data_IF_980591338018
#
_entry.id   IF_980591338018
#
_cell.length_a   1.000
_cell.length_b   1.000
_cell.length_c   1.000
_cell.angle_alpha   90.00
_cell.angle_beta   90.00
_cell.angle_gamma   90.00
#
_symmetry.space_group_name_H-M   'P 1'
#
loop_
_entity.id
_entity.type
_entity.pdbx_description
1 polymer ?
#
# COMPACT_ATOMS: atom_id res chain seq x y z
N UNK A 1 -16.24 -6.21 -5.58
CA UNK A 1 -15.18 -6.35 -5.93
C UNK A 1 -14.17 -6.55 -4.75
N UNK A 2 -14.04 -5.99 -4.13
CA UNK A 2 -12.99 -5.99 -2.56
C UNK A 2 -12.98 -7.85 -2.15
N UNK A 3 -14.53 -8.07 -1.48
CA UNK A 3 -14.30 -9.59 -1.06
C UNK A 3 -14.77 -10.77 -1.86
N UNK A 4 -14.75 -10.10 -3.38
CA UNK A 4 -14.65 -11.50 -3.75
C UNK A 4 -13.07 -12.08 -4.16
N UNK A 5 -12.25 -10.59 -4.46
CA UNK A 5 -10.52 -10.99 -4.57
C UNK A 5 -9.94 -11.83 -2.86
N UNK A 6 -10.72 -11.16 -1.78
CA UNK A 6 -10.63 -11.50 -0.83
C UNK A 6 -10.75 -13.11 -0.61
N UNK A 7 -11.94 -13.70 -0.56
CA UNK A 7 -12.63 -15.14 -1.13
C UNK A 7 -11.72 -15.26 -2.08
N UNK A 8 -11.25 -15.05 -3.09
CA UNK A 8 -10.37 -15.97 -4.31
C UNK A 8 -8.88 -15.92 -3.49
N UNK A 9 -8.24 -15.24 -2.60
CA UNK A 9 -6.99 -15.68 -1.86
C UNK A 9 -7.40 -16.33 -1.01
N UNK A 10 -8.07 -16.46 -0.52
CA UNK A 10 -8.08 -17.46 0.81
C UNK A 10 -8.39 -18.99 0.40
N UNK A 11 -9.05 -18.75 -0.57
CA UNK A 11 -9.50 -20.50 -1.31
C UNK A 11 -7.74 -20.70 -1.42
N UNK A 12 -6.85 -19.69 -2.24
CA UNK A 12 -5.73 -20.15 -3.10
C UNK A 12 -5.10 -20.05 -1.67
N UNK A 13 -4.88 -19.43 -0.62
CA UNK A 13 -3.80 -19.80 0.48
C UNK A 13 -4.53 -20.90 1.36
N UNK A 14 -5.50 -21.30 1.60
CA UNK A 14 -5.25 -22.51 2.77
C UNK A 14 -5.83 -23.83 1.78
N UNK A 15 -5.63 -23.72 0.12
CA UNK A 15 -5.14 -24.90 -0.83
C UNK A 15 -3.33 -25.01 -0.14
N UNK A 16 -3.09 -23.52 -0.40
CA UNK A 16 -1.56 -23.71 -0.53
C UNK A 16 -0.74 -24.50 0.77
N UNK A 17 -1.94 -24.43 2.43
CA UNK A 17 -1.56 -24.88 3.44
C UNK A 17 -2.18 -26.22 3.98
N UNK A 18 -2.69 -26.76 3.10
CA UNK A 18 -3.46 -27.89 2.79
C UNK A 18 -4.58 -28.13 3.76
N UNK A 19 -4.86 -26.35 3.99
CA UNK A 19 -6.38 -26.63 4.81
C UNK A 19 -8.21 -27.00 3.74
N UNK A 20 -7.71 -27.70 2.83
CA UNK A 20 -8.99 -28.45 1.40
C UNK A 20 -10.41 -28.11 2.73
N UNK A 21 -10.60 -28.57 3.66
CA UNK A 21 -11.91 -28.35 3.87
C UNK A 21 -12.29 -26.99 4.37
N UNK A 22 -11.64 -25.94 4.47
CA UNK A 22 -11.91 -24.68 4.82
C UNK A 22 -12.06 -23.90 3.21
N UNK A 23 -11.26 -24.05 2.72
CA UNK A 23 -10.72 -23.58 1.03
C UNK A 23 -12.50 -24.04 0.64
N UNK A 24 -12.72 -25.39 0.37
CA UNK A 24 -13.81 -25.93 -0.36
C UNK A 24 -15.26 -25.05 0.18
N UNK A 25 -15.18 -24.38 1.83
CA UNK A 25 -16.37 -23.63 2.19
C UNK A 25 -16.79 -21.91 1.34
N UNK A 26 -14.94 -21.58 1.58
CA UNK A 26 -15.17 -20.43 1.15
C UNK A 26 -15.12 -20.30 -0.83
N UNK A 27 -14.42 -21.68 -1.12
CA UNK A 27 -14.67 -21.30 -2.65
C UNK A 27 -16.24 -21.65 -2.83
N UNK A 28 -17.02 -22.70 -2.07
CA UNK A 28 -18.62 -22.55 -2.44
C UNK A 28 -19.57 -20.93 -2.30
N UNK A 29 -18.57 -20.36 -1.52
CA UNK A 29 -19.37 -19.08 -1.43
C UNK A 29 -18.77 -18.69 -2.52
N UNK A 30 -17.60 -18.39 -3.00
CA UNK A 30 -16.98 -17.82 -4.38
C UNK A 30 -17.48 -18.23 -5.52
N UNK A 31 -17.75 -18.89 -5.58
CA UNK A 31 -18.59 -19.67 -6.79
C UNK A 31 -20.25 -19.17 -6.66
N UNK A 32 -20.81 -19.01 -5.87
CA UNK A 32 -22.09 -19.06 -5.73
C UNK A 32 -22.34 -16.92 -6.11
N UNK A 33 -21.14 -16.27 -5.19
CA UNK A 33 -20.78 -14.76 -6.15
C UNK A 33 -20.42 -15.13 -7.32
N UNK A 34 -19.89 -15.67 -7.73
CA UNK A 34 -19.65 -15.65 -9.65
C UNK A 34 -20.64 -15.91 -10.67
N UNK A 35 -21.50 -16.98 -9.91
CA UNK A 35 -22.59 -17.47 -10.57
C UNK A 35 -23.69 -15.90 -10.37
N UNK A 36 -23.67 -15.49 -9.77
CA UNK A 36 -24.92 -14.16 -9.78
C UNK A 36 -24.26 -12.83 -10.07
N UNK A 37 -22.92 -12.79 -9.95
CA UNK A 37 -22.56 -11.40 -10.15
C UNK A 37 -22.77 -10.67 -11.47
N UNK A 38 -23.12 -11.28 -12.68
CA UNK A 38 -23.84 -10.66 -14.02
C UNK A 38 -24.60 -10.43 -14.25
N UNK A 39 -25.62 -11.29 -13.56
CA UNK A 39 -27.44 -11.00 -13.46
C UNK A 39 -27.64 -10.28 -12.42
N UNK A 40 -27.14 -9.70 -11.42
CA UNK A 40 -27.43 -9.06 -10.17
C UNK A 40 -26.85 -7.50 -10.72
N UNK A 41 -25.45 -6.97 -11.55
CA UNK A 41 -24.94 -5.80 -11.74
C UNK A 41 -24.24 -5.29 -12.51
N UNK A 42 -24.65 -6.61 -13.73
CA UNK A 42 -24.44 -5.81 -15.18
C UNK A 42 -25.62 -5.39 -15.59
N UNK A 43 -25.67 -4.31 -16.53
CA UNK A 43 -26.86 -3.28 -16.97
C UNK A 43 -26.85 -3.62 -18.31
N UNK A 44 -25.71 -4.22 -19.47
CA UNK A 44 -25.80 -4.05 -20.77
C UNK A 44 -24.81 -2.96 -20.86
N UNK A 45 -24.01 -3.18 -22.23
CA UNK A 45 -23.38 -2.51 -22.81
C UNK A 45 -21.95 -1.48 -22.17
N UNK A 46 -21.60 -2.38 -21.55
CA UNK A 46 -20.65 -2.28 -20.49
C UNK A 46 -20.66 -1.27 -19.19
N UNK A 47 -22.02 -1.18 -19.28
CA UNK A 47 -22.41 -0.73 -17.88
C UNK A 47 -22.43 -1.51 -16.56
N UNK A 48 -22.04 -1.28 -15.43
CA UNK A 48 -22.00 -2.21 -14.11
C UNK A 48 -22.55 -1.02 -13.21
N UNK A 49 -23.82 -1.96 -12.70
CA UNK A 49 -24.67 -0.52 -11.44
C UNK A 49 -23.23 -0.44 -10.32
N UNK A 50 -23.27 0.48 -9.80
CA UNK A 50 -22.56 0.72 -8.50
C UNK A 50 -23.44 0.10 -7.24
N UNK A 51 -24.54 0.12 -7.12
CA UNK A 51 -25.54 -0.17 -5.98
C UNK A 51 -26.67 -1.21 -6.85
N UNK A 52 -26.95 -2.26 -6.26
CA UNK A 52 -27.90 -3.02 -6.43
C UNK A 52 -29.05 -3.28 -4.91
N UNK A 53 -30.45 -3.01 -5.01
CA UNK A 53 -31.34 -2.92 -4.17
C UNK A 53 -32.01 -4.49 -4.29
N UNK A 54 -32.10 -5.33 -3.52
CA UNK A 54 -32.76 -6.60 -3.72
C UNK A 54 -33.80 -6.11 -2.75
N UNK A 55 -35.16 -6.11 -3.59
CA UNK A 55 -36.42 -6.36 -3.03
C UNK A 55 -37.12 -7.66 -2.37
N UNK A 56 -38.01 -7.79 -2.10
CA UNK A 56 -38.38 -9.00 -1.47
C UNK A 56 -38.75 -9.94 -2.10
N UNK A 57 -38.34 -10.97 -1.98
CA UNK A 57 -38.70 -12.58 -2.79
C UNK A 57 -39.79 -11.95 -4.16
N UNK A 58 -39.21 -12.27 -4.98
CA UNK A 58 -39.66 -12.26 -6.17
C UNK A 58 -40.02 -11.34 -7.05
N UNK A 59 -39.54 -9.82 -6.20
CA UNK A 59 -39.21 -8.67 -6.89
C UNK A 59 -38.14 -8.60 -7.86
N UNK A 60 -37.98 -7.92 -8.84
CA UNK A 60 -36.29 -7.60 -9.52
C UNK A 60 -35.61 -7.11 -9.41
N UNK A 61 -34.12 -7.18 -8.92
CA UNK A 61 -33.36 -6.23 -8.23
C UNK A 61 -33.17 -4.96 -9.41
N UNK A 62 -33.61 -4.08 -8.22
CA UNK A 62 -33.33 -2.46 -9.16
C UNK A 62 -31.42 -1.81 -8.98
N UNK A 63 -31.16 -1.71 -9.85
CA UNK A 63 -29.66 -1.42 -10.18
C UNK A 63 -29.88 0.14 -10.21
N UNK A 64 -28.87 1.08 -9.41
CA UNK A 64 -28.35 2.48 -9.33
C UNK A 64 -27.98 2.74 -11.10
N UNK A 65 -28.70 4.11 -11.56
CA UNK A 65 -28.43 4.87 -12.48
C UNK A 65 -26.61 4.90 -12.53
N UNK A 66 -25.76 5.19 -11.10
CA UNK A 66 -24.31 5.12 -10.96
C UNK A 66 -23.79 4.46 -11.33
N UNK A 67 -22.73 4.43 -11.97
CA UNK A 67 -21.83 2.76 -12.65
C UNK A 67 -20.26 2.98 -12.03
N UNK A 68 -19.93 1.74 -12.17
CA UNK A 68 -18.72 1.69 -11.57
C UNK A 68 -17.84 1.86 -12.56
N UNK A 69 -17.83 2.97 -12.87
CA UNK A 69 -16.57 3.22 -14.33
C UNK A 69 -15.33 4.46 -13.47
N UNK A 70 -15.50 4.71 -12.24
CA UNK A 70 -13.95 4.75 -11.82
C UNK A 70 -12.84 4.28 -11.88
N UNK A 71 -11.72 4.31 -12.10
CA UNK A 71 -10.49 3.51 -11.86
C UNK A 71 -10.20 3.09 -10.01
N UNK A 72 -11.06 3.98 -9.41
CA UNK A 72 -10.84 3.62 -7.83
C UNK A 72 -11.16 2.37 -7.68
N UNK A 73 -11.42 2.03 -6.07
CA UNK A 73 -12.12 0.90 -5.47
C UNK A 73 -13.36 -0.11 -6.38
N UNK A 74 -14.11 0.67 -7.04
CA UNK A 74 -15.39 0.22 -8.21
C UNK A 74 -14.58 -0.89 -9.03
N UNK A 75 -13.31 -0.61 -9.97
CA UNK A 75 -12.61 -1.35 -10.59
C UNK A 75 -12.43 -3.06 -10.31
N UNK A 76 -12.27 -3.36 -9.20
CA UNK A 76 -12.10 -4.42 -8.49
C UNK A 76 -13.60 -5.03 -8.94
N UNK A 77 -14.22 -4.75 -8.79
CA UNK A 77 -15.54 -5.43 -9.56
C UNK A 77 -15.66 -5.26 -10.47
N UNK A 78 -15.41 -4.41 -11.61
CA UNK A 78 -15.21 -5.17 -12.89
C UNK A 78 -14.54 -5.82 -13.16
N UNK A 79 -13.21 -5.88 -12.28
CA UNK A 79 -11.87 -7.08 -13.19
C UNK A 79 -12.96 -8.51 -12.26
N UNK A 80 -13.40 -8.50 -11.35
CA UNK A 80 -14.30 -9.35 -10.97
C UNK A 80 -15.27 -10.21 -11.75
N UNK A 81 -15.82 -9.07 -12.30
CA UNK A 81 -17.13 -9.89 -13.55
C UNK A 81 -15.79 -10.50 -14.74
N UNK A 82 -15.11 -9.56 -14.78
CA UNK A 82 -14.78 -9.86 -16.23
C UNK A 82 -13.42 -11.14 -15.46
N UNK A 83 -13.08 -11.52 -15.09
CA UNK A 83 -11.81 -12.78 -15.16
C UNK A 83 -12.22 -13.94 -14.04
N UNK A 84 -13.66 -13.69 -13.32
CA UNK A 84 -14.09 -14.48 -12.32
C UNK A 84 -15.47 -14.96 -12.59
N UNK A 85 -16.38 -14.14 -13.02
CA UNK A 85 -17.37 -14.53 -12.95
C UNK A 85 -18.58 -14.56 -14.39
N UNK A 86 -19.38 -16.04 -13.96
CA UNK A 86 -19.88 -16.42 -15.49
C UNK A 86 -20.42 -15.42 -16.07
N UNK A 87 -20.43 -15.15 -17.44
CA UNK A 87 -21.23 -15.16 -17.91
C UNK A 87 -22.43 -15.96 -18.89
N UNK A 88 -22.53 -16.92 -19.02
CA UNK A 88 -23.53 -17.35 -19.33
C UNK A 88 -23.35 -17.06 -20.76
N UNK A 89 -24.68 -16.99 -21.35
CA UNK A 89 -24.90 -16.60 -22.93
C UNK A 89 -24.96 -15.03 -23.29
N UNK A 90 -24.54 -14.52 -22.14
CA UNK A 90 -24.27 -12.94 -22.47
C UNK A 90 -22.70 -12.78 -23.32
N UNK A 91 -21.98 -13.47 -23.48
CA UNK A 91 -20.90 -13.63 -24.32
C UNK A 91 -19.43 -12.93 -23.61
N UNK A 92 -18.51 -13.02 -24.89
CA UNK A 92 -17.15 -12.19 -24.45
C UNK A 92 -17.23 -10.47 -24.63
N UNK A 93 -18.49 -10.31 -25.72
CA UNK A 93 -18.65 -9.15 -26.51
C UNK A 93 -18.71 -8.25 -25.34
N UNK A 94 -19.76 -8.09 -24.64
CA UNK A 94 -20.26 -7.68 -22.80
C UNK A 94 -19.42 -7.29 -21.86
N UNK A 95 -18.95 -9.00 -21.90
CA UNK A 95 -17.95 -8.30 -21.14
C UNK A 95 -16.93 -7.35 -21.31
N UNK A 96 -16.17 -7.39 -22.57
CA UNK A 96 -15.15 -6.42 -23.30
C UNK A 96 -15.58 -5.21 -23.14
N UNK A 97 -16.87 -5.11 -23.36
CA UNK A 97 -17.48 -3.70 -23.39
C UNK A 97 -17.70 -3.10 -21.98
N UNK A 98 -17.30 -3.38 -21.03
CA UNK A 98 -16.95 -2.71 -19.80
C UNK A 98 -15.74 -2.01 -19.70
N UNK A 99 -14.87 -2.07 -20.55
CA UNK A 99 -13.37 -1.86 -20.61
C UNK A 99 -13.23 -0.34 -22.27
N UNK A 100 -14.36 -0.30 -22.38
CA UNK A 100 -14.41 0.19 -24.24
C UNK A 100 -15.82 1.66 -23.38
N UNK A 101 -16.17 1.63 -22.31
CA UNK A 101 -17.13 2.32 -21.72
C UNK A 101 -16.51 3.92 -21.35
N UNK A 102 -16.45 4.56 -22.42
CA UNK A 102 -16.18 6.01 -22.35
C UNK A 102 -16.32 6.94 -21.54
N UNK A 103 -17.24 6.85 -20.74
CA UNK A 103 -17.44 7.06 -18.88
C UNK A 103 -15.94 7.06 -18.20
N UNK A 104 -15.05 5.88 -18.47
CA UNK A 104 -14.12 5.61 -17.52
C UNK A 104 -13.04 6.48 -18.39
N UNK A 105 -12.74 7.23 -19.34
CA UNK A 105 -11.82 7.89 -19.68
C UNK A 105 -11.76 9.35 -19.16
N UNK A 106 -13.19 10.29 -18.53
CA UNK A 106 -13.73 11.16 -17.42
C UNK A 106 -12.01 10.99 -16.57
N UNK A 107 -11.99 9.97 -15.66
CA UNK A 107 -11.23 9.94 -15.06
C UNK A 107 -10.10 9.42 -14.85
N UNK A 108 -9.50 9.57 -15.96
CA UNK A 108 -8.54 9.28 -16.89
C UNK A 108 -7.92 10.51 -17.84
N UNK A 109 -6.83 11.48 -16.56
CA UNK A 109 -6.39 12.70 -17.04
C UNK A 109 -4.82 13.05 -16.56
N UNK A 110 -4.61 14.48 -16.90
CA UNK A 110 -3.61 15.04 -16.44
C UNK A 110 -4.46 15.92 -15.04
N UNK A 111 -3.63 15.94 -14.13
CA UNK A 111 -4.18 16.79 -12.95
C UNK A 111 -2.60 17.24 -12.49
N UNK A 112 -2.36 18.82 -12.02
CA UNK A 112 -0.97 19.04 -11.71
C UNK A 112 -1.09 19.47 -10.14
N UNK A 113 -0.03 19.29 -9.38
CA UNK A 113 -0.13 19.86 -8.31
C UNK A 113 1.04 20.21 -8.24
N UNK A 114 1.28 22.30 -8.14
CA UNK A 114 2.12 22.89 -7.98
C UNK A 114 2.57 22.86 -6.11
N UNK A 115 3.95 22.70 -5.89
CA UNK A 115 4.54 22.74 -4.68
C UNK A 115 5.60 23.81 -4.65
N UNK A 116 5.93 24.88 -3.56
CA UNK A 116 6.77 25.04 -3.41
C UNK A 116 8.46 24.48 -3.15
N UNK A 117 9.41 25.29 -3.83
CA UNK A 117 10.71 24.46 -3.74
C UNK A 117 10.89 25.02 -2.67
N UNK A 118 11.54 24.68 -1.47
CA UNK A 118 12.45 24.61 -0.05
C UNK A 118 13.50 25.18 -0.20
N UNK A 119 13.61 26.49 -0.54
CA UNK A 119 14.91 27.24 -0.30
C UNK A 119 15.12 28.64 -1.17
N UNK A 120 15.63 29.86 -1.14
CA UNK A 120 15.72 31.01 -1.38
C UNK A 120 15.49 31.16 -2.63
N UNK A 121 15.94 29.91 -3.70
CA UNK A 121 15.68 30.45 -4.93
C UNK A 121 14.19 30.21 -5.75
N UNK A 122 13.07 30.37 -5.26
CA UNK A 122 11.97 31.18 -5.94
C UNK A 122 11.30 30.02 -6.98
N UNK A 123 11.60 28.92 -7.15
CA UNK A 123 10.86 27.65 -7.98
C UNK A 123 10.21 27.24 -7.56
N UNK A 124 8.68 26.65 -8.08
CA UNK A 124 8.08 26.13 -7.78
C UNK A 124 8.42 24.51 -8.45
N UNK A 125 8.23 23.07 -7.63
CA UNK A 125 7.91 21.53 -8.34
C UNK A 125 6.60 21.78 -8.77
N UNK A 126 6.45 21.26 -10.18
CA UNK A 126 4.97 20.91 -10.36
C UNK A 126 5.29 19.16 -10.75
N UNK A 127 4.03 18.43 -9.95
CA UNK A 127 4.04 17.53 -10.20
C UNK A 127 3.03 16.75 -10.71
N UNK A 128 2.42 16.45 -11.61
CA UNK A 128 1.87 15.78 -12.86
C UNK A 128 1.23 14.48 -12.23
N UNK A 129 -0.19 14.09 -12.49
CA UNK A 129 -0.50 13.06 -12.06
C UNK A 129 -1.99 12.54 -13.27
N UNK A 130 -2.21 11.22 -13.09
CA UNK A 130 -2.57 11.31 -14.55
C UNK A 130 -4.49 10.60 -14.11
N UNK A 131 -4.61 10.87 -12.80
CA UNK A 131 -5.82 10.18 -11.90
C UNK A 131 -6.38 11.47 -11.55
N UNK A 132 -7.90 11.74 -11.76
CA UNK A 132 -8.40 12.61 -11.33
C UNK A 132 -9.84 12.15 -10.22
N UNK A 133 -9.36 11.77 -9.24
CA UNK A 133 -9.68 11.45 -7.68
C UNK A 133 -10.55 12.50 -6.95
N UNK A 134 -10.73 11.82 -6.38
CA UNK A 134 -10.46 13.53 -4.61
C UNK A 134 -9.07 13.10 -4.55
N UNK A 135 -7.99 12.38 -4.72
CA UNK A 135 -7.04 12.34 -3.89
C UNK A 135 -7.23 11.82 -2.37
N UNK A 136 -8.22 10.91 -2.16
CA UNK A 136 -8.17 10.37 -0.70
C UNK A 136 -7.66 8.81 -0.78
N UNK A 137 -6.49 8.53 0.06
CA UNK A 137 -5.88 7.20 -0.56
C UNK A 137 -6.56 6.12 -0.02
N UNK A 138 -7.95 6.05 0.31
CA UNK A 138 -9.23 5.17 -0.22
C UNK A 138 -8.82 4.95 -1.25
N UNK A 139 -9.05 5.17 -2.52
CA UNK A 139 -9.51 5.57 -3.98
C UNK A 139 -8.05 4.33 -4.07
N UNK A 140 -6.79 4.67 -3.41
CA UNK A 140 -6.07 3.25 -3.88
C UNK A 140 -5.65 2.21 -3.60
N UNK A 141 -7.30 1.30 -3.26
CA UNK A 141 -7.13 -0.06 -2.47
C UNK A 141 -7.08 -1.09 -3.41
N UNK A 142 -7.21 -0.42 -4.52
CA UNK A 142 -6.97 -2.01 -5.68
C UNK A 142 -5.66 -2.52 -5.49
N UNK A 143 -4.45 -1.51 -5.11
CA UNK A 143 -3.06 -1.78 -4.92
C UNK A 143 -2.92 -2.58 -4.02
N UNK A 144 -3.52 -2.67 -2.59
CA UNK A 144 -3.64 -3.58 -1.93
C UNK A 144 -4.04 -5.07 -2.12
N UNK A 145 -4.85 -5.16 -3.27
CA UNK A 145 -5.51 -6.77 -3.24
C UNK A 145 -5.01 -7.16 -4.68
N UNK A 146 -4.40 -6.71 -5.72
CA UNK A 146 -4.13 -7.13 -7.01
C UNK A 146 -2.89 -6.35 -7.16
N UNK A 147 -2.23 -7.53 -8.22
CA UNK A 147 -1.16 -6.81 -8.87
C UNK A 147 -0.59 -5.59 -9.51
N UNK A 148 -1.67 -4.48 -9.63
CA UNK A 148 -1.47 -3.34 -10.18
C UNK A 148 -0.22 -2.65 -9.74
N UNK A 149 0.40 -3.14 -8.68
CA UNK A 149 2.19 -2.83 -9.30
C UNK A 149 2.92 -3.47 -9.92
N UNK A 150 2.67 -5.18 -10.52
CA UNK A 150 3.76 -5.58 -10.71
C UNK A 150 3.75 -4.82 -11.95
N UNK A 151 2.40 -4.21 -13.02
CA UNK A 151 2.29 -3.49 -14.25
C UNK A 151 2.93 -2.04 -14.15
N UNK A 152 4.22 -1.58 -15.13
CA UNK A 152 5.05 -0.54 -14.86
C UNK A 152 4.14 0.83 -14.89
N UNK A 153 2.94 0.43 -15.74
CA UNK A 153 2.15 1.76 -15.71
C UNK A 153 1.00 2.16 -14.39
N UNK A 154 0.84 0.91 -13.95
CA UNK A 154 0.20 1.46 -12.86
C UNK A 154 1.24 1.41 -11.98
N UNK A 155 2.03 1.27 -11.46
CA UNK A 155 3.17 1.36 -11.00
C UNK A 155 3.64 3.35 -10.91
N UNK A 156 3.86 3.33 -11.97
CA UNK A 156 3.80 4.81 -12.24
C UNK A 156 2.93 5.46 -12.17
N UNK A 157 1.53 5.37 -12.07
CA UNK A 157 0.59 6.20 -11.58
C UNK A 157 0.25 6.23 -10.32
N UNK A 158 0.36 5.13 -9.54
CA UNK A 158 0.88 5.12 -7.76
C UNK A 158 1.50 5.58 -7.55
N UNK A 159 3.23 5.65 -8.22
CA UNK A 159 4.28 6.51 -7.85
C UNK A 159 3.49 8.10 -7.87
N UNK A 160 3.26 8.77 -9.16
CA UNK A 160 3.21 10.01 -9.30
C UNK A 160 2.18 10.35 -7.99
N UNK A 161 0.64 9.77 -7.87
CA UNK A 161 0.24 10.16 -6.89
C UNK A 161 0.28 10.14 -5.66
N UNK A 162 1.34 9.23 -5.43
CA UNK A 162 2.12 9.44 -3.80
C UNK A 162 3.18 10.50 -4.14
N UNK A 163 3.73 10.67 -5.12
CA UNK A 163 3.96 11.89 -4.70
C UNK A 163 3.84 13.41 -4.32
N UNK A 164 2.81 13.81 -5.44
CA UNK A 164 1.84 14.91 -5.54
C UNK A 164 0.94 14.89 -3.53
N UNK A 165 0.98 13.53 -3.65
CA UNK A 165 0.00 13.40 -1.93
C UNK A 165 1.16 13.78 -0.91
N UNK A 166 2.37 13.25 -1.00
CA UNK A 166 3.24 13.86 0.09
C UNK A 166 3.89 15.10 -0.18
N UNK A 167 4.23 15.75 -1.50
CA UNK A 167 4.83 16.60 -1.36
C UNK A 167 3.62 18.29 -1.06
N UNK A 168 2.37 17.76 -1.47
CA UNK A 168 0.94 18.89 -1.23
C UNK A 168 0.97 18.99 0.28
N UNK A 169 1.08 17.60 0.95
CA UNK A 169 1.00 17.45 2.66
C UNK A 169 2.33 18.20 3.11
N UNK A 170 3.30 17.81 2.84
CA UNK A 170 4.51 18.71 2.96
C UNK A 170 4.74 20.17 3.07
N UNK A 171 4.41 20.52 2.34
CA UNK A 171 3.85 22.15 1.36
C UNK A 171 3.31 23.07 2.79
N UNK A 172 2.08 22.04 3.02
CA UNK A 172 1.02 22.39 4.00
C UNK A 172 1.27 22.07 5.34
N UNK A 173 2.59 21.69 5.81
CA UNK A 173 2.28 21.46 7.24
C UNK A 173 1.79 20.30 7.86
N UNK A 174 1.07 19.52 6.85
CA UNK A 174 0.11 18.71 7.48
C UNK A 174 1.19 17.28 8.28
N UNK A 175 0.68 16.99 9.79
CA UNK A 175 0.98 15.87 10.22
C UNK A 175 1.15 14.56 9.92
N UNK A 176 0.42 14.34 8.46
CA UNK A 176 -0.06 12.77 8.30
C UNK A 176 -0.51 13.22 6.96
N UNK A 177 -1.11 12.16 6.15
CA UNK A 177 -1.78 12.46 4.67
C UNK A 177 -3.30 11.87 4.72
N UNK A 178 -4.09 12.64 3.61
CA UNK A 178 -5.18 12.59 3.82
C UNK A 178 -5.74 11.31 3.32
N UNK A 179 -6.78 11.32 3.73
CA UNK A 179 -7.86 9.82 3.29
C UNK A 179 -9.52 10.33 4.29
N UNK A 180 -10.67 10.05 3.38
CA UNK A 180 -11.60 9.46 3.79
C UNK A 180 -11.85 8.88 5.27
N UNK A 181 -12.24 9.59 6.10
CA UNK A 181 -12.64 9.18 7.83
C UNK A 181 -13.56 9.42 8.39
N UNK A 182 -13.82 8.84 9.87
CA UNK A 182 -14.83 9.64 10.70
C UNK A 182 -13.94 10.57 11.04
N UNK A 183 -14.87 11.73 11.80
CA UNK A 183 -14.05 12.93 12.69
C UNK A 183 -15.43 12.98 13.69
N UNK A 184 -14.57 13.55 14.89
CA UNK A 184 -15.15 14.03 15.76
C UNK A 184 -16.20 15.06 15.64
N UNK A 185 -18.07 14.81 16.11
CA UNK A 185 -18.79 15.30 15.79
C UNK A 185 -19.04 16.08 17.13
N UNK A 186 -20.35 16.08 17.67
CA UNK A 186 -20.62 17.35 18.40
C UNK A 186 -21.45 15.63 19.46
N UNK A 187 -20.52 16.59 21.02
CA UNK A 187 -21.21 15.02 21.92
C UNK A 187 -19.47 14.28 21.85
N UNK A 188 -20.26 12.38 22.23
CA UNK A 188 -19.71 11.52 21.94
C UNK A 188 -20.05 11.08 20.52
N UNK A 189 -20.65 11.63 19.57
CA UNK A 189 -20.63 11.47 18.29
C UNK A 189 -19.56 11.71 17.42
N UNK A 190 -19.72 10.78 16.19
CA UNK A 190 -18.17 10.93 14.87
C UNK A 190 -18.97 10.95 13.56
N UNK A 191 -18.42 11.41 12.93
CA UNK A 191 -19.06 12.01 11.46
C UNK A 191 -17.97 11.45 10.57
N UNK A 192 -18.65 10.68 9.39
CA UNK A 192 -17.55 9.59 8.21
C UNK A 192 -17.71 10.93 7.61
N UNK A 193 -16.57 11.09 6.96
CA UNK A 193 -16.37 12.42 5.87
C UNK A 193 -15.40 12.00 4.97
N UNK A 194 -16.38 12.43 3.37
CA UNK A 194 -15.99 11.80 1.88
C UNK A 194 -15.43 12.52 1.45
N UNK A 195 -14.63 13.69 1.48
CA UNK A 195 -14.33 14.77 0.75
C UNK A 195 -12.81 14.95 1.18
N UNK A 196 -12.13 14.48 1.68
CA UNK A 196 -10.77 14.62 2.28
C UNK A 196 -9.77 14.26 1.09
N UNK A 197 -9.02 15.24 0.26
CA UNK A 197 -8.28 15.30 -0.96
C UNK A 197 -7.64 16.20 -0.82
N UNK A 198 -6.94 16.52 -2.14
CA UNK A 198 -6.18 17.27 -3.16
C UNK A 198 -6.75 18.33 -4.11
N UNK A 199 -7.37 19.42 -3.51
CA UNK A 199 -8.35 19.98 -4.96
C UNK A 199 -7.59 20.36 -6.46
N UNK A 200 -6.45 20.79 -5.69
CA UNK A 200 -5.43 20.94 -6.96
C UNK A 200 -5.79 20.13 -7.79
N UNK A 201 -5.46 18.70 -7.66
CA UNK A 201 -5.39 17.41 -9.09
C UNK A 201 -6.82 16.81 -8.45
N UNK A 202 -7.99 17.06 -7.62
CA UNK A 202 -9.01 16.71 -7.53
C UNK A 202 -10.53 17.03 -8.33
N UNK A 203 -11.21 16.35 -8.58
CA UNK A 203 -12.58 16.69 -9.21
C UNK A 203 -13.02 17.19 -7.82
N UNK A 204 -12.34 17.13 -6.83
CA UNK A 204 -13.57 17.83 -5.40
C UNK A 204 -12.57 19.59 -6.01
N UNK A 205 -13.67 20.47 -5.84
CA UNK A 205 -13.68 21.93 -5.79
C UNK A 205 -12.83 22.37 -4.79
N UNK A 206 -12.09 23.24 -4.55
CA UNK A 206 -11.53 24.10 -3.43
C UNK A 206 -12.42 24.03 -1.85
N UNK A 207 -13.44 24.49 -2.43
CA UNK A 207 -14.63 24.91 -1.82
C UNK A 207 -15.18 23.48 -0.73
N UNK A 208 -14.69 22.44 -1.80
CA UNK A 208 -15.81 21.03 -1.22
C UNK A 208 -14.65 20.26 -0.43
N UNK A 209 -12.84 20.31 -1.07
CA UNK A 209 -12.09 19.59 -0.48
C UNK A 209 -11.93 19.73 1.11
N UNK A 210 -12.00 19.27 2.10
CA UNK A 210 -11.15 19.40 3.49
C UNK A 210 -9.58 18.92 3.51
N UNK A 211 -9.14 19.50 4.46
CA UNK A 211 -7.70 19.34 4.51
C UNK A 211 -7.45 19.27 6.01
N UNK A 212 -8.26 19.87 7.09
CA UNK A 212 -8.33 20.38 8.56
C UNK A 212 -8.34 18.65 9.47
N UNK A 213 -7.95 17.26 8.82
CA UNK A 213 -7.82 16.27 9.60
C UNK A 213 -7.07 15.15 8.54
N UNK A 214 -6.21 14.71 9.19
CA UNK A 214 -5.54 13.48 8.59
C UNK A 214 -5.52 12.12 9.05
N UNK A 215 -6.17 11.00 7.96
CA UNK A 215 -6.38 9.57 8.17
C UNK A 215 -5.56 9.09 9.02
N UNK A 216 -5.94 8.19 10.05
CA UNK A 216 -5.04 7.41 10.42
C UNK A 216 -4.25 6.51 9.51
N UNK A 217 -5.09 5.93 8.06
CA UNK A 217 -4.69 4.93 7.34
C UNK A 217 -4.26 6.04 6.25
N UNK A 218 -3.82 7.07 6.23
CA UNK A 218 -3.21 8.23 5.30
C UNK A 218 -2.03 7.59 4.33
N UNK A 219 -1.91 6.74 5.22
CA UNK A 219 0.14 6.53 4.91
C UNK A 219 0.24 5.01 4.12
N UNK A 220 -1.15 4.12 3.83
CA UNK A 220 -0.86 2.94 3.55
C UNK A 220 -0.75 2.75 1.80
N UNK A 221 -0.71 3.78 0.80
CA UNK A 221 -0.52 4.44 -0.03
C UNK A 221 0.45 4.27 -0.76
N UNK A 222 1.45 5.38 0.05
CA UNK A 222 2.97 5.51 0.20
C UNK A 222 3.67 4.74 1.00
N UNK A 223 3.39 3.47 1.83
CA UNK A 223 3.61 2.57 2.51
C UNK A 223 4.03 1.09 1.42
N UNK A 224 2.92 1.42 0.17
CA UNK A 224 3.07 0.59 -0.90
C UNK A 224 3.77 0.47 -2.30
N UNK A 225 3.90 2.18 -2.14
CA UNK A 225 4.61 3.16 -2.77
C UNK A 225 6.20 2.98 -2.59
N UNK A 226 6.73 3.09 -1.44
CA UNK A 226 8.02 3.31 -0.61
C UNK A 226 7.52 3.30 0.77
N UNK A 227 8.11 1.80 1.39
CA UNK A 227 7.96 1.54 2.81
C UNK A 227 8.84 3.01 3.40
N UNK A 228 9.96 2.74 3.41
CA UNK A 228 10.70 3.60 4.35
C UNK A 228 10.23 5.41 4.48
N UNK A 229 9.50 5.99 3.48
CA UNK A 229 8.39 7.06 3.19
C UNK A 229 7.13 7.15 3.72
N UNK A 230 6.55 6.29 3.88
CA UNK A 230 5.15 5.44 3.80
C UNK A 230 5.35 5.21 5.35
N UNK A 231 6.47 4.87 6.05
CA UNK A 231 6.46 4.76 7.97
C UNK A 231 7.03 5.59 8.30
N UNK A 232 7.60 6.76 7.96
CA UNK A 232 7.71 8.43 7.91
C UNK A 232 6.81 8.75 8.19
N UNK A 233 5.92 8.79 6.99
CA UNK A 233 4.57 9.78 7.10
C UNK A 233 3.91 9.12 8.58
N UNK A 234 3.42 7.48 8.82
CA UNK A 234 2.32 6.75 9.14
C UNK A 234 3.04 6.94 10.67
N UNK A 235 4.45 7.28 10.77
CA UNK A 235 4.83 7.57 12.32
C UNK A 235 4.58 9.55 12.48
N UNK A 236 4.41 10.25 11.67
CA UNK A 236 3.93 11.51 11.85
C UNK A 236 2.69 11.93 12.31
N UNK A 237 2.00 11.14 11.87
CA UNK A 237 -0.03 10.33 12.28
C UNK A 237 0.07 10.31 13.33
N UNK A 238 0.85 8.98 13.93
CA UNK A 238 1.04 8.66 15.49
C UNK A 238 1.76 9.80 16.14
N UNK A 239 2.29 10.56 15.93
CA UNK A 239 2.54 11.55 16.54
C UNK A 239 1.71 12.79 16.86
N UNK A 240 1.07 13.17 16.12
CA UNK A 240 0.40 14.17 15.63
C UNK A 240 -0.40 14.28 16.65
N UNK A 241 -1.32 13.38 17.03
CA UNK A 241 -1.88 13.50 18.89
C UNK A 241 -1.61 12.28 19.57
N UNK A 242 -1.81 13.01 20.96
CA UNK A 242 -1.16 11.18 21.89
C UNK A 242 -2.82 10.59 21.63
N UNK A 243 -3.96 10.58 21.25
CA UNK A 243 -5.15 9.79 20.93
C UNK A 243 -4.92 9.11 19.82
N UNK A 244 -3.91 9.43 18.98
CA UNK A 244 -3.56 8.74 17.56
C UNK A 244 -3.13 7.20 18.42
N UNK A 245 -2.16 7.00 19.63
CA UNK A 245 -1.63 5.96 20.12
C UNK A 245 -2.80 5.29 20.89
N UNK A 246 -3.36 4.27 20.79
CA UNK A 246 -4.31 3.68 21.67
C UNK A 246 -3.95 2.09 22.12
N UNK A 247 -4.29 1.52 23.10
CA UNK A 247 -4.22 0.47 23.20
C UNK A 247 -4.37 -1.03 22.09
N UNK A 248 -5.25 -0.39 21.25
CA UNK A 248 -5.78 -1.27 20.20
C UNK A 248 -4.85 -0.86 18.92
N UNK A 249 -3.86 0.17 18.99
CA UNK A 249 -3.00 0.53 18.02
C UNK A 249 -3.60 1.79 17.27
N UNK A 250 -3.14 2.11 16.28
CA UNK A 250 -3.84 3.01 15.54
C UNK A 250 -5.37 3.50 15.55
N UNK A 251 -5.42 4.86 15.74
CA UNK A 251 -6.73 5.30 15.64
C UNK A 251 -7.38 5.97 14.70
N UNK A 252 -9.00 6.25 14.74
CA UNK A 252 -9.44 6.46 13.23
C UNK A 252 -8.50 7.86 12.29
N UNK A 253 -8.76 9.04 12.92
CA UNK A 253 -8.05 9.94 12.32
C UNK A 253 -7.23 11.11 13.07
N UNK A 254 -7.09 12.42 13.31
CA UNK A 254 -6.80 13.47 14.11
C UNK A 254 -6.95 14.87 12.96
N UNK A 255 -7.26 15.62 13.61
CA UNK A 255 -7.32 17.33 13.54
C UNK A 255 -5.78 17.43 12.84
N UNK A 256 -5.64 18.42 11.86
CA UNK A 256 -4.31 18.72 10.97
C UNK A 256 -3.28 19.53 12.21
N UNK A 257 -3.97 20.50 12.97
CA UNK A 257 -3.35 20.92 14.08
C UNK A 257 -2.97 20.38 15.50
N UNK A 258 -3.45 18.84 15.72
CA UNK A 258 -3.17 18.15 16.04
C UNK A 258 -4.26 18.50 17.90
N UNK A 259 -5.32 19.62 17.90
CA UNK A 259 -6.22 19.43 18.70
C UNK A 259 -7.06 18.73 18.90
N UNK A 260 -7.63 17.57 18.62
CA UNK A 260 -8.24 16.55 18.64
C UNK A 260 -8.14 14.99 17.97
N UNK A 261 -8.02 14.09 18.27
CA UNK A 261 -8.08 12.66 17.46
C UNK A 261 -9.88 12.29 17.32
N UNK A 262 -10.07 11.38 16.32
CA UNK A 262 -11.00 10.50 16.55
C UNK A 262 -11.02 9.40 17.43
N UNK A 263 -12.12 9.23 18.16
CA UNK A 263 -11.84 7.96 19.39
C UNK A 263 -12.53 7.03 19.14
N UNK A 264 -12.37 6.71 17.72
CA UNK A 264 -12.79 5.13 16.88
C UNK A 264 -11.72 4.53 16.10
N UNK A 265 -11.84 3.11 16.33
CA UNK A 265 -11.32 2.18 15.78
C UNK A 265 -12.31 1.60 14.53
N UNK A 266 -11.86 1.32 13.19
CA UNK A 266 -12.29 1.08 12.30
C UNK A 266 -11.37 0.22 11.47
N UNK A 267 -11.58 -1.33 10.61
CA UNK A 267 -10.83 -1.55 9.60
C UNK A 267 -10.16 -0.89 8.53
N UNK A 268 -11.28 -0.05 8.06
CA UNK A 268 -10.44 0.98 7.45
C UNK A 268 -9.54 2.16 7.66
N UNK A 269 -9.84 2.61 9.28
CA UNK A 269 -8.40 3.08 9.59
C UNK A 269 -7.16 2.56 9.82
N UNK A 270 -7.25 0.95 10.11
CA UNK A 270 -6.26 0.91 10.81
C UNK A 270 -5.46 -1.10 9.75
N UNK A 271 -6.94 -1.46 9.21
CA UNK A 271 -6.27 -2.93 9.15
C UNK A 271 -5.51 -2.82 7.36
N UNK A 272 -5.64 -1.60 6.84
CA UNK A 272 -5.17 -1.40 5.81
C UNK A 272 -3.99 -1.30 5.43
N UNK A 273 -3.36 -0.53 6.65
CA UNK A 273 -1.95 0.20 7.00
C UNK A 273 -1.48 -1.25 7.35
N UNK A 274 -2.27 -2.16 7.88
CA UNK A 274 -1.13 -3.40 8.33
C UNK A 274 -1.33 -4.34 6.83
N UNK A 275 -2.17 -4.20 6.12
CA UNK A 275 -2.22 -4.65 5.07
C UNK A 275 -0.68 -3.97 3.78
N UNK A 276 -0.84 -2.61 3.79
CA UNK A 276 0.38 -2.11 3.20
C UNK A 276 2.02 -2.04 3.61
N UNK A 277 1.78 -2.96 5.08
CA UNK A 277 2.91 -2.53 5.69
C UNK A 277 3.70 -4.52 5.77
N UNK A 278 3.04 -5.59 4.95
CA UNK A 278 2.95 -6.50 4.30
C UNK A 278 3.32 -6.53 2.93
N UNK A 279 3.19 -5.39 2.37
CA UNK A 279 3.01 -5.39 1.15
C UNK A 279 1.99 -5.50 0.29
N UNK A 280 0.97 -5.88 1.04
CA UNK A 280 -0.22 -5.78 0.05
C UNK A 280 -0.44 -7.51 -0.31
N UNK A 281 -1.49 -8.01 -0.59
CA UNK A 281 -1.82 -9.36 -1.20
C UNK A 281 -1.15 -9.74 -3.31
N UNK A 282 -0.46 -8.30 -3.75
CA UNK A 282 -0.42 -8.56 -4.93
C UNK A 282 0.28 -9.51 -5.25
N UNK A 283 1.60 -9.83 -4.69
CA UNK A 283 2.60 -10.71 -5.00
C UNK A 283 1.96 -11.83 -5.11
N UNK A 284 1.59 -12.11 -4.03
CA UNK A 284 0.82 -13.51 -4.16
C UNK A 284 -0.16 -14.18 -4.59
N UNK A 285 -1.18 -12.85 -5.12
CA UNK A 285 -2.36 -12.57 -6.56
C UNK A 285 -1.96 -13.08 -7.38
N UNK A 286 -1.06 -12.13 -7.38
CA UNK A 286 -0.34 -12.41 -9.08
C UNK A 286 0.04 -14.18 -9.09
N UNK A 287 0.63 -14.92 -8.65
CA UNK A 287 1.39 -16.19 -8.33
C UNK A 287 -0.08 -17.00 -8.57
N UNK A 288 -1.09 -16.71 -7.90
CA UNK A 288 -2.29 -17.55 -8.21
C UNK A 288 -3.31 -17.09 -9.33
N UNK A 289 -3.37 -15.73 -9.95
CA UNK A 289 -3.51 -15.36 -11.60
C UNK A 289 -3.38 -16.17 -12.32
N UNK A 290 -1.88 -16.23 -11.91
CA UNK A 290 -0.83 -17.37 -13.11
C UNK A 290 -1.49 -18.52 -13.64
N UNK A 291 -0.91 -19.10 -11.90
CA UNK A 291 -1.77 -20.61 -12.37
C UNK A 291 -3.03 -20.84 -12.74
N UNK A 292 -4.17 -20.00 -12.17
CA UNK A 292 -5.53 -19.78 -12.95
C UNK A 292 -5.41 -19.59 -14.63
N UNK A 293 -4.64 -18.84 -15.39
CA UNK A 293 -4.87 -18.04 -16.53
C UNK A 293 -5.08 -16.90 -15.96
N UNK A 294 -5.33 -16.45 -15.33
CA UNK A 294 -6.36 -15.57 -15.55
C UNK A 294 -5.30 -13.80 -15.94
N UNK A 295 -4.13 -13.95 -15.49
CA UNK A 295 -3.25 -12.84 -15.45
C UNK A 295 -2.93 -12.52 -16.55
N UNK A 296 -2.79 -12.94 -18.00
CA UNK A 296 -2.26 -12.65 -19.42
C UNK A 296 -3.80 -11.77 -19.67
N UNK A 297 -4.70 -11.79 -18.91
CA UNK A 297 -6.07 -11.15 -19.29
C UNK A 297 -6.14 -9.64 -18.10
N UNK A 298 -5.88 -10.32 -17.19
CA UNK A 298 -5.66 -8.68 -16.38
C UNK A 298 -4.47 -7.48 -16.66
N UNK A 299 -3.00 -8.41 -17.00
CA UNK A 299 -2.31 -7.37 -17.80
C UNK A 299 -3.15 -6.89 -18.86
N UNK A 300 -3.50 -7.43 -19.88
CA UNK A 300 -4.31 -7.21 -21.41
C UNK A 300 -5.14 -5.85 -21.31
N UNK A 301 -5.83 -6.01 -19.97
CA UNK A 301 -6.94 -4.96 -20.04
C UNK A 301 -6.40 -3.74 -19.15
N UNK A 302 -5.40 -3.26 -18.16
CA UNK A 302 -5.18 -2.91 -17.58
C UNK A 302 -4.35 -2.34 -18.36
N UNK A 303 -3.48 -2.58 -19.54
CA UNK A 303 -2.09 -2.08 -20.33
C UNK A 303 -3.20 -1.25 -21.31
N UNK A 304 -4.04 -1.36 -21.83
CA UNK A 304 -5.34 -0.98 -22.96
C UNK A 304 -5.86 0.07 -21.72
N UNK A 305 -6.02 -0.01 -21.15
CA UNK A 305 -7.35 1.07 -20.42
C UNK A 305 -5.72 2.14 -19.66
N UNK A 306 -4.75 2.11 -19.62
CA UNK A 306 -3.86 2.75 -18.45
C UNK A 306 -2.93 3.04 -19.35
N UNK A 307 -2.24 2.64 -20.58
CA UNK A 307 -0.98 3.10 -21.44
C UNK A 307 -1.26 4.48 -22.06
N UNK A 308 -2.61 4.67 -22.80
CA UNK A 308 -2.79 5.39 -23.59
C UNK A 308 -2.84 6.81 -22.70
N UNK A 309 -3.26 6.86 -21.13
CA UNK A 309 -2.84 8.28 -20.65
C UNK A 309 -1.25 8.13 -19.81
N UNK A 310 -0.45 7.49 -19.79
CA UNK A 310 0.30 6.95 -19.05
C UNK A 310 1.29 6.75 -19.87
N UNK A 311 1.56 7.45 -21.33
CA UNK A 311 2.49 7.11 -21.99
C UNK A 311 3.95 7.31 -21.64
N UNK A 312 5.16 6.31 -21.65
CA UNK A 312 6.17 6.32 -21.37
C UNK A 312 7.22 7.19 -22.12
N UNK A 313 6.64 7.03 -23.28
CA UNK A 313 7.44 8.04 -24.19
C UNK A 313 7.75 9.27 -23.66
N UNK A 314 6.87 10.17 -22.43
CA UNK A 314 6.52 11.29 -21.86
C UNK A 314 7.25 11.38 -20.94
N UNK A 315 7.66 12.39 -20.46
CA UNK A 315 8.41 12.52 -18.95
C UNK A 315 7.30 13.36 -18.61
N UNK A 316 6.45 13.00 -16.76
CA UNK A 316 5.63 13.74 -16.75
C UNK A 316 6.74 14.38 -15.62
N UNK A 317 6.25 15.94 -15.70
CA UNK A 317 6.72 16.98 -14.35
C UNK A 317 6.79 16.34 -12.98
N UNK A 318 7.72 16.16 -12.38
CA UNK A 318 7.92 15.78 -10.57
C UNK A 318 8.03 13.92 -10.64
N UNK A 319 7.91 13.55 -11.80
CA UNK A 319 8.26 12.16 -12.18
C UNK A 319 9.42 11.62 -11.39
N UNK A 320 10.58 12.45 -11.49
CA UNK A 320 11.84 12.18 -11.19
C UNK A 320 11.95 12.76 -9.39
N UNK A 321 11.15 13.49 -8.53
CA UNK A 321 11.25 13.69 -7.86
C UNK A 321 11.11 12.51 -6.63
N UNK A 322 11.95 12.49 -5.41
CA UNK A 322 11.60 11.27 -4.67
C UNK A 322 10.32 11.67 -3.58
N UNK A 323 9.69 11.19 -3.16
CA UNK A 323 8.57 11.25 -1.95
C UNK A 323 9.11 12.31 -1.03
N UNK A 324 7.98 12.72 -1.00
CA UNK A 324 8.56 14.20 0.24
C UNK A 324 8.35 13.29 2.03
N UNK A 325 9.70 13.86 2.30
CA UNK A 325 9.16 13.45 4.10
C UNK A 325 8.72 14.40 4.81
N UNK A 326 8.08 13.78 6.05
CA UNK A 326 7.24 14.91 7.12
C UNK A 326 8.14 15.89 7.42
N UNK A 327 7.83 17.08 7.84
CA UNK A 327 8.98 18.23 8.10
C UNK A 327 9.21 17.98 9.41
N UNK A 328 8.15 16.94 10.19
CA UNK A 328 8.75 16.61 11.90
C UNK A 328 10.18 16.23 11.88
N UNK A 329 10.53 15.31 11.08
CA UNK A 329 11.60 14.74 10.87
C UNK A 329 12.99 15.89 10.13
N UNK A 330 12.84 16.94 9.72
CA UNK A 330 13.84 18.12 9.70
C UNK A 330 14.57 18.45 10.57
N UNK A 331 15.25 17.11 11.03
CA UNK A 331 16.22 17.10 13.04
C UNK A 331 17.34 17.51 12.14
N UNK A 332 18.04 18.75 12.13
CA UNK A 332 19.16 18.96 12.11
C UNK A 332 20.14 17.82 12.55
N UNK A 333 20.39 16.75 11.54
CA UNK A 333 21.06 15.41 11.68
C UNK A 333 20.95 14.48 10.88
N UNK A 334 19.79 14.46 10.32
CA UNK A 334 19.35 13.27 9.61
C UNK A 334 19.17 13.75 8.23
N UNK A 335 20.39 14.62 7.57
CA UNK A 335 20.69 14.56 6.03
C UNK A 335 21.45 13.28 5.88
N UNK A 336 20.69 12.76 4.66
CA UNK A 336 21.50 11.38 3.92
C UNK A 336 22.54 12.10 3.52
N UNK A 337 23.92 11.63 4.07
CA UNK A 337 24.88 12.31 3.32
C UNK A 337 25.25 11.92 1.73
N UNK A 338 25.22 13.01 0.95
CA UNK A 338 25.27 12.83 -0.64
C UNK A 338 26.74 11.70 -0.86
N UNK A 339 27.19 11.27 -0.73
CA UNK A 339 27.84 10.10 -1.16
C UNK A 339 27.52 9.45 -2.76
N UNK A 340 28.07 9.31 -3.71
CA UNK A 340 28.35 9.04 -4.67
C UNK A 340 27.93 7.99 -4.65
N UNK A 341 27.35 6.88 -5.45
CA UNK A 341 27.02 5.36 -5.49
C UNK A 341 28.30 4.48 -6.64
N UNK A 342 29.08 3.54 -5.65
CA UNK A 342 29.95 3.13 -6.96
C UNK A 342 29.77 2.19 -8.32
N UNK A 343 30.41 2.19 -8.74
CA UNK A 343 30.07 1.22 -10.17
C UNK A 343 29.80 -0.44 -9.35
N UNK A 344 30.42 -1.19 -8.74
CA UNK A 344 29.91 -2.45 -8.10
C UNK A 344 28.48 -2.03 -7.02
N UNK A 345 28.18 -1.11 -6.64
CA UNK A 345 26.29 -0.77 -6.10
C UNK A 345 25.68 -0.96 -7.46
N UNK A 346 25.58 -0.38 -8.54
CA UNK A 346 24.83 -0.17 -9.52
C UNK A 346 24.97 -1.67 -10.62
N UNK A 347 26.02 -2.61 -10.60
CA UNK A 347 26.49 -3.78 -10.80
C UNK A 347 25.50 -4.75 -9.98
N UNK A 348 25.45 -4.82 -8.80
CA UNK A 348 24.95 -5.52 -7.55
C UNK A 348 23.20 -5.26 -8.13
N UNK A 349 22.66 -4.45 -8.34
CA UNK A 349 21.54 -4.12 -8.81
C UNK A 349 21.23 -4.15 -9.90
N UNK A 350 22.00 -4.52 -10.81
CA UNK A 350 21.60 -4.97 -12.22
C UNK A 350 21.72 -6.64 -11.96
N UNK A 351 22.43 -7.17 -11.46
CA UNK A 351 22.95 -8.53 -11.67
C UNK A 351 21.57 -9.49 -10.01
N UNK A 352 20.90 -9.13 -9.44
CA UNK A 352 19.49 -9.50 -8.82
C UNK A 352 18.50 -8.58 -9.62
N UNK A 353 18.19 -8.48 -10.90
CA UNK A 353 17.05 -8.31 -11.81
C UNK A 353 16.32 -8.40 -11.23
N UNK A 354 15.37 -6.81 -11.20
CA UNK A 354 13.76 -6.88 -11.49
C UNK A 354 13.23 -5.64 -10.36
N UNK A 355 13.75 -4.93 -9.37
CA UNK A 355 13.30 -4.38 -8.83
C UNK A 355 14.27 -3.61 -8.01
N UNK A 356 13.53 -2.12 -8.48
CA UNK A 356 14.81 -0.69 -8.13
C UNK A 356 14.50 -0.85 -6.38
N UNK A 357 15.62 -1.10 -5.42
CA UNK A 357 16.19 -0.78 -4.25
C UNK A 357 16.67 1.36 -4.06
N UNK A 358 15.40 1.28 -3.32
CA UNK A 358 15.97 2.85 -2.87
C UNK A 358 18.03 2.68 -2.75
N UNK A 359 18.34 3.77 -2.95
CA UNK A 359 19.81 3.94 -2.80
C UNK A 359 19.94 4.21 -1.57
N UNK A 360 19.38 4.25 -0.24
CA UNK A 360 19.41 4.25 1.31
C UNK A 360 19.57 2.57 1.45
N UNK A 361 19.03 1.50 0.93
CA UNK A 361 19.12 0.36 1.31
C UNK A 361 20.24 -0.42 0.46
N UNK A 362 20.78 -0.02 -0.27
CA UNK A 362 21.60 -0.55 -0.85
C UNK A 362 23.23 0.19 0.15
N UNK A 363 22.71 1.22 0.59
CA UNK A 363 23.79 1.97 1.82
C UNK A 363 24.00 1.35 2.54
N UNK A 364 22.28 0.72 3.24
CA UNK A 364 22.31 -0.43 4.64
C UNK A 364 22.59 -1.90 4.52
N UNK A 365 22.86 -2.25 3.16
CA UNK A 365 23.28 -3.75 2.60
C UNK A 365 25.13 -3.13 3.11
N UNK A 366 25.82 -2.10 2.12
CA UNK A 366 26.96 -2.15 2.41
C UNK A 366 27.09 -1.21 3.35
N UNK A 367 26.60 -0.99 4.87
CA UNK A 367 26.96 -0.41 5.79
C UNK A 367 26.52 -1.77 6.88
N UNK A 368 26.12 -2.89 6.45
CA UNK A 368 25.82 -3.78 7.53
C UNK A 368 27.32 -4.87 6.96
N UNK A 369 27.54 -5.11 5.03
CA UNK A 369 28.43 -5.78 5.45
C UNK A 369 29.85 -5.34 5.68
N UNK A 370 30.19 -3.76 5.52
CA UNK A 370 30.97 -3.20 5.85
C UNK A 370 31.22 -3.08 7.26
N UNK A 371 30.16 -3.15 8.34
CA UNK A 371 30.23 -3.60 9.89
C UNK A 371 30.87 -5.01 10.06
N UNK A 372 30.07 -6.60 9.26
CA UNK A 372 30.45 -7.45 9.43
C UNK A 372 32.11 -7.68 9.60
N UNK A 373 32.28 -7.14 8.01
CA UNK A 373 33.84 -6.97 7.36
C UNK A 373 34.50 -6.46 8.62
N UNK A 374 34.55 -5.43 9.67
CA UNK A 374 34.89 -4.49 10.46
C UNK A 374 34.79 -4.90 11.80
N UNK A 375 33.69 -6.16 12.23
CA UNK A 375 34.09 -6.35 13.34
C UNK A 375 33.88 -8.09 13.52
N UNK A 376 34.85 -8.84 12.42
CA UNK A 376 34.79 -9.95 12.60
C UNK A 376 35.59 -10.06 13.91
N UNK A 377 35.10 -10.81 14.39
CA UNK A 377 36.05 -11.41 15.58
C UNK A 377 35.47 -11.22 16.96
N UNK A 378 34.42 -10.38 17.37
CA UNK A 378 34.69 -9.51 18.76
C UNK A 378 33.19 -9.93 19.10
N UNK A 379 32.66 -11.26 19.99
CA UNK A 379 31.23 -11.60 20.01
C UNK A 379 30.81 -10.06 21.29
N UNK A 380 29.20 -9.61 21.28
CA UNK A 380 29.02 -8.92 22.24
C UNK A 380 28.77 -7.29 21.92
N UNK A 381 29.62 -7.23 21.24
CA UNK A 381 29.30 -5.59 20.98
C UNK A 381 28.14 -5.07 19.29
N UNK A 382 27.21 -5.92 19.65
CA UNK A 382 26.40 -5.95 18.73
C UNK A 382 25.29 -4.64 19.62
N UNK A 383 25.20 -3.62 18.24
CA UNK A 383 24.22 -2.51 18.65
C UNK A 383 22.69 -2.52 19.45
N UNK A 384 21.90 -3.49 19.22
CA UNK A 384 21.13 -4.32 19.09
C UNK A 384 21.15 -5.51 20.45
N UNK A 385 21.27 -5.77 21.44
CA UNK A 385 21.24 -6.59 22.18
C UNK A 385 20.30 -6.18 23.20
N UNK A 386 18.88 -6.32 23.49
CA UNK A 386 18.25 -6.03 24.44
C UNK A 386 18.82 -6.20 25.80
N UNK A 387 18.19 -5.38 26.30
CA UNK A 387 18.40 -4.97 27.79
C UNK A 387 17.54 -5.92 28.97
N UNK A 388 18.74 -5.90 30.12
CA UNK A 388 18.67 -6.74 31.25
C UNK A 388 16.97 -6.71 32.24
N UNK A 389 16.28 -7.86 32.09
CA UNK A 389 15.05 -7.60 33.18
C UNK A 389 15.76 -8.80 34.39
N UNK A 390 15.55 -7.74 35.46
CA UNK A 390 15.98 -8.11 37.36
C UNK A 390 15.11 -9.29 37.89
N UNK A 391 15.55 -10.26 38.35
CA UNK A 391 14.63 -11.18 38.73
C UNK A 391 14.75 -10.89 40.52
N UNK A 392 13.09 -10.38 40.95
CA UNK A 392 13.05 -9.80 41.86
C UNK A 392 13.67 -10.27 43.24
N UNK A 393 13.58 -11.46 43.19
CA UNK A 393 13.82 -12.14 44.46
C UNK A 393 15.47 -12.36 44.70
N UNK A 394 16.35 -12.53 43.59
CA UNK A 394 17.79 -12.78 43.72
C UNK A 394 18.69 -11.91 43.04
N UNK A 395 18.24 -10.96 42.82
CA UNK A 395 19.23 -9.76 42.30
C UNK A 395 19.72 -10.05 40.79
N UNK A 396 19.65 -11.11 40.46
CA UNK A 396 20.18 -11.64 39.38
C UNK A 396 19.95 -11.27 37.93
N UNK A 397 20.13 -11.11 36.78
CA UNK A 397 20.05 -10.66 35.93
C UNK A 397 20.09 -12.03 34.56
N UNK A 398 18.66 -12.04 34.06
CA UNK A 398 18.74 -13.10 33.24
C UNK A 398 18.67 -13.00 31.66
N UNK A 399 20.03 -13.39 30.77
CA UNK A 399 19.90 -12.96 29.19
C UNK A 399 19.18 -13.87 28.88
N UNK A 400 17.70 -12.73 27.89
CA UNK A 400 16.92 -14.00 26.70
C UNK A 400 18.19 -14.22 25.81
N UNK A 401 17.85 -15.51 25.77
CA UNK A 401 18.54 -15.93 24.12
C UNK A 401 18.38 -15.62 22.83
N UNK A 402 19.25 -15.74 22.62
CA UNK A 402 18.72 -14.83 21.25
C UNK A 402 18.64 -16.10 19.97
N UNK A 403 18.66 -16.24 19.01
CA UNK A 403 18.06 -17.40 18.02
C UNK A 403 19.23 -18.05 17.15
N UNK A 404 20.96 -17.38 17.64
CA UNK A 404 21.86 -17.56 17.10
C UNK A 404 22.86 -18.23 18.13
N UNK A 405 22.59 -17.62 19.50
CA UNK A 405 23.62 -18.21 20.39
C UNK A 405 23.14 -18.31 21.96
N UNK A 406 23.42 -19.33 22.27
CA UNK A 406 22.82 -20.22 23.99
C UNK A 406 24.34 -19.62 24.44
N UNK A 407 23.85 -20.01 26.47
CA UNK A 407 25.43 -19.50 27.10
C UNK A 407 26.30 -20.54 27.15
N UNK A 408 26.02 -21.83 25.90
CA UNK A 408 27.28 -22.76 25.62
C UNK A 408 27.83 -22.35 24.13
N UNK A 409 27.74 -21.60 23.87
CA UNK A 409 28.19 -20.84 22.27
C UNK A 409 26.91 -20.81 21.37
N UNK A 410 26.92 -20.44 19.96
CA UNK A 410 26.72 -20.52 18.37
C UNK A 410 25.22 -21.83 18.37
N UNK A 411 24.29 -21.33 17.60
CA UNK A 411 23.37 -22.62 17.12
C UNK A 411 23.63 -23.63 15.87
N UNK A 412 24.50 -23.02 15.18
CA UNK A 412 25.29 -23.06 14.14
C UNK A 412 27.57 -22.66 13.96
N UNK A 413 27.97 -23.83 13.73
CA UNK A 413 29.22 -23.68 13.61
C UNK A 413 29.55 -22.36 12.79
N UNK A 414 30.59 -21.75 13.42
CA UNK A 414 30.86 -19.99 12.80
C UNK A 414 31.77 -20.19 11.34
N UNK A 415 31.52 -21.55 10.52
CA UNK A 415 32.21 -22.33 9.28
C UNK A 415 30.90 -20.91 7.99
N UNK A 416 31.83 -21.10 6.57
CA UNK A 416 31.16 -20.41 5.77
C UNK A 416 29.72 -20.81 5.07
N UNK A 417 29.71 -22.30 5.59
CA UNK A 417 28.35 -22.62 5.05
C UNK A 417 26.93 -21.83 6.18
N UNK A 418 27.28 -22.34 7.27
CA UNK A 418 26.18 -21.65 8.36
C UNK A 418 25.62 -20.11 7.71
N UNK A 419 26.91 -19.56 7.73
CA UNK A 419 26.97 -18.33 7.41
C UNK A 419 25.97 -17.84 6.19
N UNK A 420 26.50 -18.56 4.72
CA UNK A 420 25.92 -18.69 3.80
C UNK A 420 24.33 -18.98 4.05
N UNK A 421 24.04 -19.83 4.77
CA UNK A 421 22.78 -20.80 5.30
C UNK A 421 21.95 -19.33 5.48
N UNK A 422 22.47 -18.93 7.12
CA UNK A 422 21.98 -17.56 7.81
C UNK A 422 21.40 -16.28 6.86
N UNK A 423 22.77 -16.01 5.94
CA UNK A 423 22.61 -15.10 4.73
C UNK A 423 21.21 -15.23 3.70
N UNK A 424 21.02 -16.86 3.86
CA UNK A 424 19.97 -17.24 2.44
C UNK A 424 18.74 -17.05 3.27
N UNK A 425 18.77 -17.13 4.30
CA UNK A 425 17.66 -16.90 5.25
C UNK A 425 17.12 -15.36 5.97
N UNK A 426 17.90 -14.93 6.03
CA UNK A 426 17.31 -13.14 5.88
C UNK A 426 17.40 -12.67 4.73
N UNK A 427 17.94 -13.04 3.53
CA UNK A 427 17.37 -12.85 2.30
C UNK A 427 15.57 -13.26 1.51
N UNK A 428 16.01 -14.49 2.41
CA UNK A 428 14.30 -14.78 2.30
C UNK A 428 13.38 -14.09 3.20
N UNK A 429 13.77 -14.08 4.54
CA UNK A 429 12.85 -12.77 5.34
C UNK A 429 12.47 -11.54 4.59
N UNK A 430 13.43 -11.37 4.30
CA UNK A 430 13.48 -9.86 3.47
C UNK A 430 12.65 -9.85 1.76
N UNK A 431 13.04 -10.81 1.46
CA UNK A 431 12.43 -11.34 -0.28
C UNK A 431 10.37 -11.41 0.64
N UNK A 432 10.58 -11.60 1.62
CA UNK A 432 9.44 -11.85 2.07
C UNK A 432 8.13 -10.64 2.69
N UNK A 433 9.16 -9.25 2.60
CA UNK A 433 8.80 -8.43 3.26
C UNK A 433 8.93 -8.13 5.13
N UNK A 434 9.40 -8.62 5.68
CA UNK A 434 8.93 -8.86 6.87
C UNK A 434 10.23 -7.83 7.39
N UNK A 435 10.16 -6.81 8.13
CA UNK A 435 10.88 -5.67 8.84
C UNK A 435 11.87 -5.91 9.07
N UNK A 436 13.03 -5.80 8.36
CA UNK A 436 14.19 -5.81 9.73
C UNK A 436 14.46 -5.84 10.69
N UNK A 437 13.58 -4.99 11.40
CA UNK A 437 12.99 -4.35 12.57
C UNK A 437 12.40 -5.40 13.21
N UNK A 438 11.32 -6.38 13.02
CA UNK A 438 11.32 -8.13 13.16
C UNK A 438 12.11 -8.74 13.39
N UNK A 439 13.04 -8.73 12.38
CA UNK A 439 14.06 -9.90 12.39
C UNK A 439 15.56 -9.59 13.09
N UNK A 440 15.63 -7.91 13.84
CA UNK A 440 16.25 -8.09 14.63
C UNK A 440 15.43 -8.09 16.29
N UNK A 441 14.55 -8.46 16.46
CA UNK A 441 13.93 -8.94 17.87
C UNK A 441 13.39 -10.60 17.65
#
# INVERSE_FOLDING_TARGET
GMLGWALYFVVKALTEVDEHDLAERFDAHLRSMRGAAVRLAYKGGGKVAARVALLPRGAACVQSEQNCEDPFAGELFCLFLDLLADWGGRGAAERDAIWADADRARWLGLGAVEVPSEGDGGGGHCIETMLRGSFSVHEEWKHLLLPYASLPTCRRLLHGAERARSWWARSRGLPGLLGDCHVPGDGDSTQHVTSFGIPAASHLGADAARCDHVAGYGAFGMLLADQAAGAAWLHSTLSAHRGMRTAWGLAESCAADGSSACPLLTWDGKATVVLAVLGGLGGAMQRYMVEDGLYDRFESILTKLYEPHADFSKRYAGELLPFALPRSLDVPGLRCAGGAATDVDVQLVREVRGVSLPPSDGRALGAARQWFEAHEGVAGQAPYCVVHERVPETGLVRPCEDWYTTPGGHYAPPDAAAREALYEHVAACCDLGVPLAVLAR
#
